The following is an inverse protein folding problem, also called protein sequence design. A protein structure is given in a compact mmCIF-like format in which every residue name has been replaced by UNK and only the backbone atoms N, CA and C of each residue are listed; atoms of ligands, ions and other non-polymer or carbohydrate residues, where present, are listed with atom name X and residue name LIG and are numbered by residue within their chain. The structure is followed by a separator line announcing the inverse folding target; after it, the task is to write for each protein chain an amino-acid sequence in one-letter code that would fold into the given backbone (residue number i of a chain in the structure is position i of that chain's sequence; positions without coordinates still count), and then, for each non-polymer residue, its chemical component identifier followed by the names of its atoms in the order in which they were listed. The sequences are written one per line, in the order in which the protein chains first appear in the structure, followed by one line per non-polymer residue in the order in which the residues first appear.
data_IF_569210515820
#
_entry.id   IF_569210515820
#
_cell.length_a   1.000
_cell.length_b   1.000
_cell.length_c   1.000
_cell.angle_alpha   90.00
_cell.angle_beta   90.00
_cell.angle_gamma   90.00
#
_symmetry.space_group_name_H-M   'P 1'
#
loop_
_entity.id
_entity.type
_entity.pdbx_description
1 polymer ?
#
# COMPACT_ATOMS: atom_id res chain seq x y z
N UNK A 1 -15.94 -23.02 -9.36
CA UNK A 1 -15.76 -22.87 -8.34
C UNK A 1 -15.35 -21.44 -8.32
N UNK A 2 -16.44 -20.81 -7.86
CA UNK A 2 -16.39 -19.05 -8.06
C UNK A 2 -14.90 -17.99 -7.27
N UNK A 3 -14.32 -17.74 -8.85
CA UNK A 3 -13.33 -16.10 -8.56
C UNK A 3 -13.67 -15.23 -7.74
N UNK A 4 -13.52 -15.16 -6.41
CA UNK A 4 -14.25 -14.25 -5.28
C UNK A 4 -13.57 -13.35 -5.71
N UNK A 5 -14.47 -12.74 -6.03
CA UNK A 5 -14.17 -10.65 -6.31
C UNK A 5 -13.44 -9.62 -5.81
N UNK A 6 -12.03 -9.64 -6.04
CA UNK A 6 -11.71 -8.76 -5.46
C UNK A 6 -11.97 -7.16 -5.17
N UNK A 7 -12.67 -7.02 -4.28
CA UNK A 7 -13.23 -5.67 -4.70
C UNK A 7 -12.03 -4.66 -4.06
N UNK A 8 -11.82 -4.36 -5.28
CA UNK A 8 -10.80 -3.06 -5.40
C UNK A 8 -11.77 -1.65 -5.33
N UNK A 9 -11.84 -0.70 -4.08
CA UNK A 9 -12.44 0.22 -4.25
C UNK A 9 -11.39 1.09 -4.94
N UNK A 10 -11.40 1.15 -6.71
CA UNK A 10 -10.71 2.29 -7.33
C UNK A 10 -11.86 2.84 -7.76
N UNK A 11 -11.62 4.65 -7.00
CA UNK A 11 -12.70 5.11 -7.89
C UNK A 11 -12.39 5.17 -9.90
N UNK A 12 -13.68 4.85 -10.24
CA UNK A 12 -14.02 4.75 -11.43
C UNK A 12 -12.82 5.79 -12.46
N UNK A 13 -11.96 5.58 -13.03
CA UNK A 13 -11.48 6.11 -14.32
C UNK A 13 -11.10 7.39 -13.80
N UNK A 14 -9.98 7.52 -13.02
CA UNK A 14 -8.94 8.75 -12.88
C UNK A 14 -7.76 9.10 -13.59
N UNK A 15 -6.86 8.33 -14.14
CA UNK A 15 -5.89 7.22 -13.75
C UNK A 15 -5.20 6.62 -15.06
N UNK A 16 -5.26 6.74 -16.21
CA UNK A 16 -5.29 5.50 -17.67
C UNK A 16 -3.85 6.04 -17.39
N UNK A 17 -3.17 7.14 -17.09
CA UNK A 17 -1.72 7.45 -16.94
C UNK A 17 -0.84 6.95 -16.07
N UNK A 18 0.43 6.62 -15.78
CA UNK A 18 1.45 6.27 -14.65
C UNK A 18 1.54 8.14 -13.76
N UNK A 19 1.61 7.47 -12.42
CA UNK A 19 1.40 8.30 -11.91
C UNK A 19 2.45 8.30 -10.51
N UNK A 20 2.45 9.10 -9.59
CA UNK A 20 3.18 8.48 -8.71
C UNK A 20 2.92 8.56 -7.09
N UNK A 21 2.61 7.19 -6.78
CA UNK A 21 2.06 6.86 -5.52
C UNK A 21 2.67 6.86 -3.99
N UNK A 22 2.14 7.02 -3.21
CA UNK A 22 2.33 6.74 -1.89
C UNK A 22 2.28 5.97 -1.67
N UNK A 23 2.34 4.53 -0.81
CA UNK A 23 1.95 3.42 -0.03
C UNK A 23 2.19 3.79 1.34
N UNK A 24 1.09 3.33 2.33
CA UNK A 24 1.25 3.65 3.74
C UNK A 24 0.88 1.91 4.26
N UNK A 25 1.54 1.94 4.66
CA UNK A 25 1.14 0.30 5.87
C UNK A 25 1.03 0.53 7.16
N UNK A 26 -0.50 0.93 7.50
CA UNK A 26 -0.67 1.43 9.52
C UNK A 26 -0.47 0.13 9.41
N UNK A 27 0.87 0.56 10.83
CA UNK A 27 0.92 -0.42 11.81
C UNK A 27 0.20 0.10 13.29
N UNK A 28 1.03 -0.35 14.29
CA UNK A 28 0.11 0.05 15.90
C UNK A 28 0.90 1.47 16.52
N UNK A 29 2.21 1.02 16.12
CA UNK A 29 3.10 1.92 16.50
C UNK A 29 3.86 2.94 15.45
N UNK A 30 3.56 2.72 14.30
CA UNK A 30 4.40 3.13 13.03
C UNK A 30 3.60 2.83 11.56
N UNK A 31 4.00 3.98 10.84
CA UNK A 31 3.51 3.70 9.33
C UNK A 31 4.82 3.50 8.51
N UNK A 32 4.55 2.41 7.99
CA UNK A 32 5.43 2.06 6.72
C UNK A 32 5.46 2.87 5.84
N UNK A 33 6.22 3.37 4.96
CA UNK A 33 5.90 4.46 3.92
C UNK A 33 6.95 4.05 3.05
N UNK A 34 6.40 4.54 1.39
CA UNK A 34 6.92 3.39 -0.04
C UNK A 34 6.53 4.35 -0.81
N UNK A 35 7.43 5.14 -1.63
CA UNK A 35 7.05 5.62 -2.57
C UNK A 35 7.72 5.27 -4.28
N UNK A 36 6.33 5.78 -5.30
CA UNK A 36 7.57 5.28 -6.74
C UNK A 36 7.74 6.29 -7.49
N UNK A 37 8.60 6.10 -8.22
CA UNK A 37 8.75 6.98 -9.38
C UNK A 37 7.21 7.27 -10.19
N UNK A 38 6.99 8.01 -11.10
CA UNK A 38 6.00 8.89 -11.39
C UNK A 38 6.05 8.18 -13.23
N UNK A 39 6.66 6.95 -13.23
CA UNK A 39 6.46 5.91 -14.21
C UNK A 39 5.66 4.91 -13.96
N UNK A 40 5.80 4.51 -12.51
CA UNK A 40 5.43 3.41 -11.53
C UNK A 40 5.98 2.16 -12.21
N UNK A 41 7.55 2.18 -11.67
CA UNK A 41 8.61 1.34 -12.43
C UNK A 41 9.48 1.26 -10.80
N UNK A 42 9.81 2.50 -10.33
CA UNK A 42 10.80 1.71 -9.06
C UNK A 42 10.11 2.28 -7.80
N UNK A 43 10.00 1.19 -7.26
CA UNK A 43 9.65 1.93 -5.52
C UNK A 43 10.82 2.06 -4.59
N UNK A 44 10.99 2.80 -3.89
CA UNK A 44 12.08 3.17 -2.43
C UNK A 44 11.36 3.19 -1.44
N UNK A 45 11.36 2.20 -0.29
CA UNK A 45 11.03 2.52 0.74
C UNK A 45 11.76 3.56 1.44
N UNK A 46 10.98 4.28 2.52
CA UNK A 46 10.70 5.61 2.66
C UNK A 46 11.06 5.65 4.57
N UNK A 47 11.25 6.39 5.17
CA UNK A 47 11.62 6.52 6.98
C UNK A 47 10.56 6.25 7.45
N UNK A 48 9.72 5.29 8.03
CA UNK A 48 8.78 4.89 8.57
C UNK A 48 8.17 6.14 9.97
N UNK A 49 6.41 7.05 9.71
CA UNK A 49 6.41 7.44 10.49
C UNK A 49 6.14 6.69 11.94
N UNK A 50 5.95 7.92 13.01
CA UNK A 50 5.47 7.22 13.98
C UNK A 50 3.53 7.58 13.95
N UNK A 51 3.57 6.71 14.38
CA UNK A 51 1.81 6.59 14.42
C UNK A 51 0.99 7.35 15.91
N UNK A 52 0.63 8.84 15.69
CA UNK A 52 0.23 9.16 17.35
C UNK A 52 -1.45 8.57 17.12
N UNK A 53 -1.96 9.62 15.68
CA UNK A 53 -3.52 9.88 16.29
C UNK A 53 -3.66 9.45 14.10
N UNK A 54 -5.25 9.54 13.80
CA UNK A 54 -5.63 9.24 12.06
C UNK A 54 -5.08 10.74 11.73
N UNK A 55 -5.41 11.67 12.58
CA UNK A 55 -5.44 13.25 12.29
C UNK A 55 -4.22 13.86 12.13
N UNK A 56 -3.00 13.04 13.27
CA UNK A 56 -1.75 13.51 13.13
C UNK A 56 -1.17 12.70 11.90
N UNK A 57 -1.29 11.78 11.82
CA UNK A 57 -1.09 10.73 10.21
C UNK A 57 -1.42 11.38 8.97
N UNK A 58 -2.83 11.49 9.31
CA UNK A 58 -3.03 12.74 7.97
C UNK A 58 -2.36 14.27 7.66
N UNK A 59 -2.33 15.11 8.50
CA UNK A 59 -1.42 15.88 8.43
C UNK A 59 0.05 15.57 7.78
N UNK A 60 0.74 14.58 8.51
CA UNK A 60 2.07 14.09 8.22
C UNK A 60 1.95 13.52 6.38
N UNK A 61 1.14 13.13 6.33
CA UNK A 61 1.02 12.44 5.04
C UNK A 61 0.41 13.58 3.67
N UNK A 62 -0.07 14.70 3.99
CA UNK A 62 -0.40 16.12 3.48
C UNK A 62 1.28 16.37 3.14
N UNK A 63 1.85 16.87 3.99
CA UNK A 63 3.18 17.42 3.93
C UNK A 63 4.16 16.96 2.76
N UNK A 64 3.88 15.17 2.79
CA UNK A 64 4.37 14.42 2.00
C UNK A 64 4.41 14.50 0.64
N UNK A 65 2.50 14.33 0.61
CA UNK A 65 2.24 14.52 -1.09
C UNK A 65 2.44 15.74 -1.51
N UNK A 66 2.27 17.21 -0.50
CA UNK A 66 2.61 18.04 -1.37
C UNK A 66 4.43 18.69 -2.02
N UNK A 67 5.52 17.55 -0.89
CA UNK A 67 6.66 18.09 -0.99
C UNK A 67 7.22 16.79 -1.98
N UNK A 68 6.63 15.58 -2.32
CA UNK A 68 7.12 14.75 -3.10
C UNK A 68 6.04 14.70 -4.13
N UNK A 69 5.37 15.66 -4.93
CA UNK A 69 4.72 16.06 -5.52
C UNK A 69 3.66 14.41 -5.80
N UNK A 70 2.88 13.67 -5.07
CA UNK A 70 2.18 12.56 -5.04
C UNK A 70 1.53 12.78 -5.84
N UNK A 71 1.03 11.95 -6.34
CA UNK A 71 -0.74 12.55 -7.28
C UNK A 71 -1.82 11.33 -6.30
N UNK A 72 -1.42 10.11 -5.44
CA UNK A 72 -2.57 8.88 -5.22
C UNK A 72 -1.80 8.15 -3.88
N UNK A 73 -2.52 7.95 -2.97
CA UNK A 73 -2.06 7.25 -1.99
C UNK A 73 -2.72 6.14 -2.25
N UNK A 74 -1.97 5.16 -1.54
CA UNK A 74 -2.36 3.50 -1.44
C UNK A 74 -2.53 3.46 0.01
N UNK A 75 -3.01 2.60 0.77
CA UNK A 75 -3.38 2.09 2.53
C UNK A 75 -3.55 0.94 1.57
N UNK A 76 -2.69 -0.06 2.41
CA UNK A 76 -2.50 -1.43 3.07
C UNK A 76 -3.73 -1.56 4.34
N UNK A 77 -4.63 -2.55 4.18
CA UNK A 77 -5.80 -2.96 4.77
C UNK A 77 -5.55 -4.27 4.95
N UNK A 78 -4.69 -4.25 6.52
CA UNK A 78 -5.09 -6.05 7.02
C UNK A 78 -6.10 -6.63 6.71
N UNK A 79 -6.03 -7.62 6.13
CA UNK A 79 -7.60 -8.85 5.90
C UNK A 79 -7.42 -9.70 7.10
N UNK A 80 -8.44 -9.80 7.83
CA UNK A 80 -8.83 -10.76 8.95
C UNK A 80 -9.82 -11.46 8.27
N UNK A 81 -10.06 -12.37 8.23
CA UNK A 81 -10.88 -13.40 8.27
C UNK A 81 -12.58 -12.93 8.61
N UNK A 82 -12.63 -12.39 9.44
CA UNK A 82 -13.99 -11.54 10.56
C UNK A 82 -14.10 -10.09 10.09
N UNK A 83 -13.25 -8.97 9.57
CA UNK A 83 -13.65 -8.15 9.16
C UNK A 83 -13.49 -7.16 10.41
N UNK A 84 -13.22 -7.52 11.71
CA UNK A 84 -13.72 -7.12 12.74
C UNK A 84 -11.97 -6.55 13.60
N UNK A 85 -10.73 -7.21 13.17
CA UNK A 85 -9.46 -6.67 14.00
C UNK A 85 -9.33 -5.31 13.78
N UNK A 86 -8.58 -4.72 15.54
CA UNK A 86 -8.45 -3.67 15.99
C UNK A 86 -7.52 -2.85 14.95
N UNK A 87 -6.54 -3.55 13.85
CA UNK A 87 -6.22 -3.22 12.84
C UNK A 87 -6.54 -2.70 11.92
N UNK A 88 -7.48 -3.15 11.57
CA UNK A 88 -8.55 -2.97 10.29
C UNK A 88 -9.51 -1.65 10.49
N UNK A 89 -9.88 -1.82 12.13
CA UNK A 89 -10.51 -0.96 12.80
C UNK A 89 -9.98 0.69 12.47
N UNK A 90 -8.25 0.52 12.91
CA UNK A 90 -7.46 1.63 12.60
C UNK A 90 -7.09 2.01 11.51
N UNK A 91 -7.39 1.19 10.35
CA UNK A 91 -6.82 1.63 9.13
C UNK A 91 -8.43 2.00 8.52
N UNK A 92 -9.39 1.72 8.71
CA UNK A 92 -10.32 2.45 8.55
C UNK A 92 -10.70 3.98 8.78
N UNK A 93 -10.26 4.20 10.11
CA UNK A 93 -10.28 5.52 10.85
C UNK A 93 -9.29 6.53 9.74
N UNK A 94 -8.13 6.02 9.57
CA UNK A 94 -7.31 6.56 8.75
C UNK A 94 -7.25 6.94 7.46
N UNK A 95 -8.17 6.08 6.54
CA UNK A 95 -8.71 6.37 5.40
C UNK A 95 -9.57 7.17 5.09
N UNK A 96 -10.60 7.28 6.27
CA UNK A 96 -11.18 8.48 6.35
C UNK A 96 -10.99 9.44 6.66
N UNK A 97 -10.03 9.64 7.25
CA UNK A 97 -9.54 11.44 7.44
C UNK A 97 -8.37 11.41 6.57
N UNK A 98 -7.51 10.51 5.73
CA UNK A 98 -6.64 10.87 4.64
C UNK A 98 -7.61 11.67 3.85
N UNK A 99 -8.62 10.63 3.11
CA UNK A 99 -10.12 11.25 1.71
C UNK A 99 -10.14 12.15 2.34
N UNK A 100 -10.47 12.84 3.45
CA UNK A 100 -11.28 14.25 3.87
C UNK A 100 -9.86 15.42 3.91
N UNK A 101 -9.01 15.04 3.99
CA UNK A 101 -7.75 15.87 4.09
C UNK A 101 -7.08 16.11 3.05
N UNK A 102 -6.46 14.95 2.45
CA UNK A 102 -5.72 15.11 1.21
C UNK A 102 -6.33 15.24 -0.14
N UNK A 103 -5.45 16.19 -1.03
CA UNK A 103 -5.89 16.84 -2.21
C UNK A 103 -5.82 15.58 -3.11
N UNK A 104 -5.30 14.13 -2.82
CA UNK A 104 -5.37 13.24 -4.07
C UNK A 104 -5.75 12.38 -3.21
N UNK A 105 -6.34 11.57 -4.76
CA UNK A 105 -6.76 10.62 -3.67
C UNK A 105 -6.43 8.90 -3.28
N UNK A 106 -7.15 8.42 -2.29
CA UNK A 106 -6.81 7.47 -1.65
C UNK A 106 -7.56 6.18 -1.62
N UNK A 107 -6.65 5.20 -2.37
CA UNK A 107 -6.90 4.05 -2.51
C UNK A 107 -6.35 2.91 -1.72
N UNK A 108 -7.56 1.80 -0.93
CA UNK A 108 -7.23 0.59 -0.07
C UNK A 108 -6.84 -0.49 -1.45
N UNK A 109 -5.63 -0.99 -0.09
CA UNK A 109 -5.42 -2.16 -0.96
C UNK A 109 -5.66 -3.53 0.11
N UNK A 110 -6.45 -4.74 -0.31
CA UNK A 110 -6.19 -5.82 0.42
C UNK A 110 -4.85 -6.71 0.56
N UNK A 111 -4.24 -7.01 1.33
CA UNK A 111 -3.62 -7.80 1.36
C UNK A 111 -3.22 -9.23 1.80
N UNK A 112 -4.54 -9.85 0.93
CA UNK A 112 -4.65 -11.39 0.76
C UNK A 112 -3.31 -11.87 -0.27
N UNK A 113 -1.88 -12.14 0.41
CA UNK A 113 -0.95 -13.42 -0.48
C UNK A 113 0.47 -13.15 -0.81
N UNK A 114 0.46 -11.71 0.06
CA UNK A 114 2.43 -11.06 0.23
C UNK A 114 3.31 -11.98 0.82
N UNK A 115 2.78 -12.05 2.11
CA UNK A 115 3.48 -12.45 3.21
C UNK A 115 4.18 -13.68 3.12
N UNK A 116 3.37 -14.93 2.56
CA UNK A 116 3.64 -16.39 3.00
C UNK A 116 4.91 -16.57 1.24
N UNK A 117 4.74 -15.84 0.27
CA UNK A 117 5.88 -15.94 -0.70
C UNK A 117 6.96 -15.44 -0.51
N UNK A 118 6.61 -13.88 -0.01
CA UNK A 118 8.09 -13.53 0.50
C UNK A 118 8.84 -13.69 1.74
N UNK A 119 8.41 -14.49 2.97
CA UNK A 119 8.71 -15.48 4.03
C UNK A 119 9.57 -16.66 3.25
N UNK A 120 8.52 -17.50 2.23
CA UNK A 120 9.39 -18.08 1.61
C UNK A 120 10.41 -18.33 0.78
N UNK A 121 10.76 -16.81 -0.33
CA UNK A 121 12.15 -16.41 -0.67
C UNK A 121 13.01 -16.10 0.45
N UNK A 122 12.89 -15.30 1.13
CA UNK A 122 13.98 -15.24 2.62
C UNK A 122 14.35 -16.17 2.97
N UNK A 123 13.49 -17.46 3.17
CA UNK A 123 13.90 -18.77 4.37
C UNK A 123 14.85 -19.24 3.78
N UNK A 124 15.03 -19.29 2.33
CA UNK A 124 16.28 -19.90 1.29
C UNK A 124 17.18 -19.14 1.85
N UNK A 125 17.54 -17.70 2.76
CA UNK A 125 18.95 -17.17 2.84
C UNK A 125 19.90 -17.21 4.03
N UNK A 126 19.12 -18.50 4.78
CA UNK A 126 20.03 -18.68 6.24
C UNK A 126 19.84 -18.04 7.36
N UNK A 127 18.67 -16.47 7.30
CA UNK A 127 18.74 -15.49 7.65
C UNK A 127 17.59 -15.91 8.67
N UNK A 128 17.95 -16.11 10.26
CA UNK A 128 17.23 -16.31 11.62
C UNK A 128 15.77 -15.60 11.11
N UNK A 129 14.47 -16.49 11.30
CA UNK A 129 13.21 -16.02 11.11
C UNK A 129 12.77 -14.58 11.52
N UNK A 130 13.09 -14.27 13.04
CA UNK A 130 12.85 -13.19 13.44
C UNK A 130 13.44 -12.06 12.63
N UNK A 131 15.09 -12.04 12.48
CA UNK A 131 15.42 -10.77 11.60
C UNK A 131 14.81 -10.84 10.41
N UNK A 132 14.67 -12.04 9.69
CA UNK A 132 13.78 -11.81 8.40
C UNK A 132 12.58 -11.11 8.70
N UNK A 133 11.48 -11.31 9.38
CA UNK A 133 10.43 -10.33 9.63
C UNK A 133 10.99 -9.17 10.19
N UNK A 134 11.39 -8.76 10.95
CA UNK A 134 12.09 -7.45 10.99
C UNK A 134 11.93 -6.64 10.11
N UNK A 135 13.16 -7.43 9.00
CA UNK A 135 13.01 -6.89 7.49
C UNK A 135 12.24 -7.05 6.71
N UNK A 136 11.20 -7.76 6.93
CA UNK A 136 10.43 -7.83 6.22
C UNK A 136 9.29 -6.91 6.48
N UNK A 137 8.53 -6.46 7.66
CA UNK A 137 8.26 -5.34 8.55
C UNK A 137 8.95 -4.09 7.91
N UNK A 138 10.11 -3.76 7.90
CA UNK A 138 10.73 -2.48 7.24
C UNK A 138 10.36 -2.66 5.88
N UNK A 139 9.99 -3.18 5.17
CA UNK A 139 10.11 -3.71 3.57
C UNK A 139 8.38 -3.17 3.45
N UNK A 140 7.17 -3.76 4.52
CA UNK A 140 6.00 -4.05 4.25
C UNK A 140 5.40 -3.06 3.10
N UNK A 141 5.49 -1.92 3.43
CA UNK A 141 4.68 -0.50 2.58
C UNK A 141 5.70 -0.57 1.22
N UNK A 142 6.99 -1.06 1.03
CA UNK A 142 7.50 -1.11 -0.44
C UNK A 142 7.16 -2.66 -1.01
N UNK A 143 6.54 -3.43 -0.35
CA UNK A 143 6.33 -4.67 -1.29
C UNK A 143 4.87 -4.34 -1.53
N UNK A 144 4.24 -3.73 -0.83
CA UNK A 144 2.49 -3.63 -1.14
C UNK A 144 2.28 -2.77 -1.94
N UNK A 145 3.38 -1.53 -2.32
CA UNK A 145 3.30 -0.71 -3.20
C UNK A 145 3.59 -1.57 -4.80
N UNK A 146 4.52 -2.27 -4.86
CA UNK A 146 5.02 -2.89 -5.70
C UNK A 146 4.43 -3.88 -6.32
N UNK A 147 3.24 -4.90 -5.41
CA UNK A 147 2.28 -5.56 -5.93
C UNK A 147 1.17 -4.44 -6.47
N UNK A 148 1.00 -4.15 -5.79
CA UNK A 148 -0.11 -3.16 -6.39
C UNK A 148 -0.34 -2.58 -8.17
N UNK A 149 1.24 -2.44 -8.03
CA UNK A 149 2.01 -1.72 -9.13
C UNK A 149 1.87 -2.48 -10.61
N UNK A 150 2.41 -3.42 -9.98
CA UNK A 150 2.38 -4.42 -10.91
C UNK A 150 1.31 -4.69 -11.50
N UNK A 151 -0.08 -5.27 -10.56
CA UNK A 151 -1.35 -5.39 -11.17
C UNK A 151 -2.03 -4.60 -11.99
N UNK A 152 -1.88 -3.31 -12.17
CA UNK A 152 -1.81 -1.97 -12.45
C UNK A 152 -1.07 -1.80 -13.78
N UNK A 153 0.09 -2.07 -14.20
CA UNK A 153 0.44 -2.39 -14.83
C UNK A 153 0.21 -3.47 -16.26
N UNK A 154 -0.38 -4.68 -15.61
CA UNK A 154 -1.19 -5.35 -16.48
C UNK A 154 -2.30 -4.93 -16.69
N UNK A 155 -3.03 -4.43 -15.94
CA UNK A 155 -4.25 -3.97 -16.21
C UNK A 155 -4.14 -2.59 -17.69
N UNK A 156 -3.28 -2.19 -17.85
CA UNK A 156 -2.99 -0.64 -18.77
C UNK A 156 -2.53 -1.23 -19.86
N UNK A 157 -1.41 -2.52 -19.61
CA UNK A 157 -0.95 -3.20 -20.52
C UNK A 157 -1.50 -3.97 -21.21
N UNK A 158 -2.68 -4.48 -21.12
CA UNK A 158 -4.11 -5.52 -21.21
C UNK A 158 -3.88 -4.89 -22.74
N UNK A 159 -4.31 -3.89 -23.15
CA UNK A 159 -5.79 -3.09 -23.93
C UNK A 159 -4.98 -3.53 -25.34
N UNK A 160 -3.96 -3.96 -25.62
CA UNK A 160 -2.85 -4.14 -27.31
C UNK A 160 -2.76 -5.18 -28.04
N UNK A 161 -3.41 -6.22 -27.77
CA UNK A 161 -3.41 -8.07 -28.53
C UNK A 161 -4.58 -8.66 -27.95
N UNK A 162 -5.32 -8.45 -29.10
CA UNK A 162 -6.44 -9.22 -29.43
C UNK A 162 -7.49 -9.59 -30.33
N UNK A 163 -7.24 -9.47 -32.05
CA UNK A 163 -8.33 -10.00 -32.85
C UNK A 163 -8.78 -8.57 -33.54
#
# INVERSE_FOLDING_TARGET
MAATSRQIVTPKSRYTAAVRWLALDVGAKRVGVALSDSEERVVTPQMAIPFGSPQELAQRVAKLVQSWNVEAVLVGVPTTRSGQSRGEARVRQVVAVLTQLLPVPVTTWDERGTTQEAEALLAESGVPARKRREKLDALAAALLLEAFLALRRERTGGNGVGG
#
